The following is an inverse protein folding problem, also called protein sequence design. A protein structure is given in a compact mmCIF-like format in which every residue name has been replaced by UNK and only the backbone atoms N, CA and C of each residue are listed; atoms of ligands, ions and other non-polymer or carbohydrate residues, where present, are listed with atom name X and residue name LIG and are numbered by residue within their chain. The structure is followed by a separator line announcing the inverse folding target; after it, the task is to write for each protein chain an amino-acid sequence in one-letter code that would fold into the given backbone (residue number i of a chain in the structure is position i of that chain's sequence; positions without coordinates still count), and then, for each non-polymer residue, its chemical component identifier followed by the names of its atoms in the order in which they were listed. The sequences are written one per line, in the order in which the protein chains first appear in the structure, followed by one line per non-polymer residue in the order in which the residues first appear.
data_IF_064600732212
#
_entry.id   IF_064600732212
#
_cell.length_a   1.000
_cell.length_b   1.000
_cell.length_c   1.000
_cell.angle_alpha   90.00
_cell.angle_beta   90.00
_cell.angle_gamma   90.00
#
_symmetry.space_group_name_H-M   'P 1'
#
loop_
_entity.id
_entity.type
_entity.pdbx_description
1 polymer ?
#
# COMPACT_ATOMS: atom_id res chain seq x y z
N UNK A 1 1.52 18.68 7.66
CA UNK A 1 0.53 18.31 6.46
C UNK A 1 0.99 18.16 5.04
N UNK A 2 1.77 19.61 4.77
CA UNK A 2 2.31 19.71 3.25
C UNK A 2 3.33 18.25 3.13
N UNK A 3 4.69 18.30 4.01
CA UNK A 3 5.85 17.50 4.62
C UNK A 3 5.32 15.86 4.01
N UNK A 4 4.33 15.56 5.03
CA UNK A 4 3.62 14.54 4.96
C UNK A 4 2.60 13.98 3.54
N UNK A 5 2.10 15.21 2.93
CA UNK A 5 1.73 15.08 1.89
C UNK A 5 2.77 13.92 0.64
N UNK A 6 4.23 15.20 0.71
CA UNK A 6 4.97 15.14 -0.36
C UNK A 6 5.94 13.56 -0.22
N UNK A 7 5.69 13.12 1.08
CA UNK A 7 6.39 11.85 1.44
C UNK A 7 5.27 10.68 0.92
N UNK A 8 4.29 11.08 1.45
CA UNK A 8 2.99 9.98 0.68
C UNK A 8 3.26 9.63 -0.83
N UNK A 9 3.00 11.01 -1.28
CA UNK A 9 3.63 11.25 -3.11
C UNK A 9 4.85 9.80 -3.66
N UNK A 10 6.35 10.24 -3.05
CA UNK A 10 7.52 9.75 -3.03
C UNK A 10 6.86 8.53 -3.03
N UNK A 11 6.64 7.75 -1.46
CA UNK A 11 6.01 6.48 -1.01
C UNK A 11 5.36 5.42 -2.37
N UNK A 12 4.55 6.18 -2.39
CA UNK A 12 3.73 5.75 -3.83
C UNK A 12 4.36 5.32 -5.24
N UNK A 13 4.99 6.95 -5.52
CA UNK A 13 5.46 6.48 -6.92
C UNK A 13 6.98 5.64 -6.56
N UNK A 14 7.89 5.58 -5.87
CA UNK A 14 8.52 4.45 -5.81
C UNK A 14 8.28 3.45 -6.53
N UNK A 15 6.84 2.57 -5.71
CA UNK A 15 6.54 1.17 -6.01
C UNK A 15 5.91 1.13 -7.13
N UNK A 16 5.24 2.28 -7.46
CA UNK A 16 4.37 2.37 -9.26
C UNK A 16 5.55 2.20 -10.33
N UNK A 17 6.96 3.26 -10.11
CA UNK A 17 7.94 3.04 -10.87
C UNK A 17 8.41 1.52 -10.94
N UNK A 18 8.78 1.40 -10.10
CA UNK A 18 9.46 -0.17 -9.41
C UNK A 18 7.93 -1.27 -10.41
N UNK A 19 6.97 -1.31 -10.19
CA UNK A 19 6.11 -1.90 -10.29
C UNK A 19 6.27 -2.12 -12.25
N UNK A 20 6.22 -0.90 -13.07
CA UNK A 20 5.82 -0.43 -14.22
C UNK A 20 7.05 -1.72 -14.78
N UNK A 21 8.47 -1.31 -14.38
CA UNK A 21 9.74 -1.25 -14.70
C UNK A 21 9.40 -3.02 -14.85
N UNK A 22 8.96 -4.01 -14.16
CA UNK A 22 8.55 -5.05 -13.60
C UNK A 22 7.99 -5.80 -14.94
N UNK A 23 6.61 -5.10 -15.42
CA UNK A 23 5.68 -5.23 -16.37
C UNK A 23 6.40 -5.23 -17.95
N UNK A 24 6.87 -4.09 -18.00
CA UNK A 24 7.85 -3.76 -19.10
C UNK A 24 8.93 -4.98 -19.27
N UNK A 25 9.11 -5.50 -18.32
CA UNK A 25 10.78 -6.34 -18.49
C UNK A 25 10.85 -6.70 -17.14
N UNK A 26 10.74 -8.41 -17.09
CA UNK A 26 10.34 -9.04 -15.86
C UNK A 26 11.99 -9.90 -15.00
N UNK A 27 13.32 -9.18 -16.15
CA UNK A 27 14.51 -9.85 -15.95
C UNK A 27 15.02 -8.38 -14.89
N UNK A 28 14.45 -7.30 -15.02
CA UNK A 28 15.22 -6.05 -14.24
C UNK A 28 14.66 -7.06 -12.41
N UNK A 29 13.72 -7.67 -12.30
CA UNK A 29 14.10 -8.02 -10.83
C UNK A 29 14.84 -9.00 -10.47
N UNK A 30 15.72 -9.79 -11.33
CA UNK A 30 16.99 -10.55 -11.12
C UNK A 30 18.12 -9.48 -10.83
N UNK A 31 17.94 -7.92 -11.05
CA UNK A 31 19.29 -6.75 -10.84
C UNK A 31 19.25 -6.89 -9.39
N UNK A 32 20.54 -6.48 -8.84
CA UNK A 32 21.18 -6.15 -7.39
C UNK A 32 20.86 -5.01 -7.46
N UNK A 33 20.26 -3.86 -8.24
CA UNK A 33 20.13 -2.39 -7.81
C UNK A 33 18.55 -2.77 -7.56
N UNK A 34 17.68 -3.45 -8.41
CA UNK A 34 15.92 -3.35 -7.92
C UNK A 34 16.09 -3.74 -6.88
N UNK A 35 16.51 -5.21 -6.77
CA UNK A 35 16.50 -5.82 -5.41
C UNK A 35 16.94 -4.89 -3.90
N UNK A 36 17.77 -3.86 -3.91
CA UNK A 36 18.23 -3.24 -3.09
C UNK A 36 17.31 -2.06 -2.85
N UNK A 37 16.99 -1.74 -3.95
CA UNK A 37 15.86 -0.23 -3.76
C UNK A 37 14.53 -0.95 -3.39
N UNK A 38 14.34 -1.89 -3.58
CA UNK A 38 13.24 -2.60 -3.22
C UNK A 38 13.36 -3.18 -1.66
N UNK A 39 14.08 -3.41 -1.23
CA UNK A 39 14.30 -3.91 0.08
C UNK A 39 14.42 -2.48 0.52
N UNK A 40 15.28 -1.38 0.40
CA UNK A 40 14.87 -0.45 1.45
C UNK A 40 14.39 0.49 1.22
N UNK A 41 13.19 0.31 0.30
CA UNK A 41 12.35 0.93 0.38
C UNK A 41 10.67 0.17 0.84
N UNK A 42 10.65 -0.68 1.13
CA UNK A 42 10.12 -1.95 2.06
C UNK A 42 10.54 -1.84 3.54
N UNK A 43 11.60 -1.73 4.10
CA UNK A 43 11.85 -1.83 5.21
C UNK A 43 11.70 -0.35 5.83
N UNK A 44 11.52 0.99 4.87
CA UNK A 44 11.11 1.59 5.36
C UNK A 44 9.79 2.03 5.69
N UNK A 45 9.14 1.64 4.65
CA UNK A 45 7.56 1.21 4.52
C UNK A 45 7.26 0.56 5.80
N UNK A 46 7.70 -0.51 6.33
CA UNK A 46 7.69 -1.08 7.62
C UNK A 46 8.26 -0.45 9.20
N UNK A 47 8.70 0.14 8.62
CA UNK A 47 9.35 1.59 10.10
C UNK A 47 8.42 2.64 10.26
N UNK A 48 7.71 3.03 9.42
CA UNK A 48 6.99 3.78 9.43
C UNK A 48 5.38 3.29 9.67
N UNK A 49 4.69 2.22 9.19
CA UNK A 49 3.69 1.49 9.17
C UNK A 49 3.89 1.44 10.75
N UNK A 50 4.44 0.51 11.28
CA UNK A 50 4.86 0.33 12.73
C UNK A 50 4.67 1.38 13.34
N UNK A 51 5.39 2.79 13.36
CA UNK A 51 5.23 4.07 13.53
C UNK A 51 3.64 4.59 13.72
N UNK A 52 2.96 4.66 12.52
CA UNK A 52 1.83 4.35 12.49
C UNK A 52 0.91 3.56 13.46
N UNK A 53 1.20 2.39 13.41
CA UNK A 53 0.32 1.48 14.30
C UNK A 53 0.30 1.56 16.07
N UNK A 54 1.77 1.74 15.86
CA UNK A 54 1.87 2.51 17.68
C UNK A 54 1.44 3.22 17.90
N UNK A 55 1.44 4.39 17.22
CA UNK A 55 0.56 5.09 17.78
C UNK A 55 -0.85 5.78 17.66
N UNK A 56 -1.56 4.91 16.46
CA UNK A 56 -2.68 3.99 16.30
C UNK A 56 -3.22 3.78 17.51
N UNK A 57 -2.29 2.92 18.11
CA UNK A 57 -2.80 1.86 19.52
C UNK A 57 -2.47 2.84 20.86
N UNK A 58 -1.84 3.42 20.85
CA UNK A 58 -1.59 4.92 22.17
C UNK A 58 -2.79 5.45 22.01
N UNK A 59 -3.28 6.02 20.55
CA UNK A 59 -4.09 6.63 20.82
C UNK A 59 -5.81 6.61 20.87
N UNK A 60 -6.25 5.40 19.92
CA UNK A 60 -7.90 5.40 19.28
C UNK A 60 -7.95 3.35 19.62
N UNK A 61 -8.71 3.59 20.78
CA UNK A 61 -9.87 2.54 20.73
C UNK A 61 -11.26 2.07 20.01
N UNK A 62 -11.56 3.19 18.99
CA UNK A 62 -12.34 3.54 18.22
C UNK A 62 -12.72 3.84 16.96
N UNK A 63 -12.57 3.15 16.08
CA UNK A 63 -12.44 3.70 14.17
C UNK A 63 -11.02 4.15 13.88
N UNK A 64 -10.42 3.10 13.56
CA UNK A 64 -9.20 2.28 13.33
C UNK A 64 -9.45 2.97 11.35
N UNK A 65 -10.76 2.82 11.05
CA UNK A 65 -10.67 3.52 9.32
C UNK A 65 -10.99 5.02 9.37
N UNK A 66 -11.27 5.80 10.06
CA UNK A 66 -12.06 6.97 10.29
C UNK A 66 -11.13 7.82 10.45
N UNK A 67 -9.84 7.86 11.10
CA UNK A 67 -8.56 8.55 10.97
C UNK A 67 -7.90 8.18 9.76
N UNK A 68 -7.26 9.83 9.42
CA UNK A 68 -5.82 9.77 8.01
C UNK A 68 -4.95 8.63 8.16
N UNK A 69 -4.61 8.46 9.90
CA UNK A 69 -3.74 7.33 9.98
C UNK A 69 -3.92 5.82 9.34
N UNK A 70 -4.98 5.80 9.72
CA UNK A 70 -5.37 4.27 9.23
C UNK A 70 -5.36 3.96 7.69
N UNK A 71 -6.07 5.03 6.54
CA UNK A 71 -5.93 5.18 5.77
C UNK A 71 -4.69 5.06 5.12
N UNK A 72 -3.78 5.99 5.28
CA UNK A 72 -2.36 5.68 5.18
C UNK A 72 -1.56 4.62 5.80
N UNK A 73 -1.45 4.05 6.61
CA UNK A 73 -1.03 2.17 6.86
C UNK A 73 -1.74 1.30 6.29
N UNK A 74 -3.19 1.65 5.67
CA UNK A 74 -3.81 0.48 4.61
C UNK A 74 -3.04 0.49 3.52
N UNK A 75 -2.75 1.90 3.07
CA UNK A 75 -1.95 1.59 1.57
C UNK A 75 0.05 1.40 1.43
N UNK A 76 0.00 1.38 2.95
CA UNK A 76 1.42 1.12 3.25
C UNK A 76 1.17 -0.60 3.32
N UNK A 77 0.66 -1.70 4.16
CA UNK A 77 0.51 -2.63 4.01
C UNK A 77 0.33 -3.31 2.28
N UNK A 78 -0.63 -2.60 1.30
CA UNK A 78 -0.76 -2.89 0.12
C UNK A 78 0.88 -3.27 -0.25
N UNK A 79 1.13 -1.81 -0.45
CA UNK A 79 2.64 -1.37 -1.14
C UNK A 79 3.50 -2.66 -0.41
N UNK A 80 3.95 -2.97 0.58
CA UNK A 80 4.92 -3.72 1.26
C UNK A 80 4.36 -5.46 0.96
N UNK A 81 3.31 -5.75 0.70
CA UNK A 81 2.51 -7.16 0.48
C UNK A 81 2.76 -7.03 -1.00
N UNK A 82 2.66 -6.06 -2.18
CA UNK A 82 3.06 -6.25 -3.18
C UNK A 82 4.19 -6.23 -4.27
N UNK A 83 5.38 -5.49 -3.34
CA UNK A 83 6.85 -5.47 -3.32
C UNK A 83 7.01 -6.97 -3.01
N UNK A 84 7.04 -7.77 -1.64
CA UNK A 84 7.37 -8.82 -1.48
C UNK A 84 7.07 -9.80 -2.32
N UNK A 85 5.71 -9.39 -3.46
CA UNK A 85 5.22 -10.35 -4.55
C UNK A 85 5.94 -10.19 -5.50
N UNK A 86 6.40 -9.12 -5.92
CA UNK A 86 7.20 -8.89 -6.96
C UNK A 86 8.89 -9.45 -7.02
N UNK A 87 9.13 -9.35 -5.57
CA UNK A 87 10.64 -10.34 -5.53
C UNK A 87 10.67 -12.11 -5.28
N UNK A 88 9.39 -12.28 -4.61
CA UNK A 88 9.32 -13.60 -4.40
C UNK A 88 8.91 -14.66 -6.06
N UNK A 89 8.39 -13.71 -7.31
CA UNK A 89 7.98 -13.90 -8.36
C UNK A 89 9.13 -15.12 -9.48
N UNK A 90 10.24 -15.31 -8.55
CA UNK A 90 11.32 -15.57 -9.51
C UNK A 90 11.68 -17.19 -8.19
N UNK A 91 10.82 -17.58 -7.40
CA UNK A 91 11.20 -18.97 -6.44
C UNK A 91 10.27 -19.68 -5.99
N UNK A 92 9.73 -20.74 -7.19
CA UNK A 92 9.50 -21.83 -7.26
C UNK A 92 8.17 -22.25 -7.98
N UNK A 93 7.37 -22.66 -8.91
CA UNK A 93 5.98 -22.52 -9.63
C UNK A 93 5.00 -22.86 -8.77
N UNK A 94 4.99 -23.31 -7.07
CA UNK A 94 3.91 -23.62 -6.54
C UNK A 94 3.68 -22.22 -5.49
N UNK A 95 5.18 -21.62 -5.58
CA UNK A 95 4.96 -20.56 -4.67
C UNK A 95 3.92 -19.07 -5.78
N UNK A 96 4.42 -19.11 -6.85
CA UNK A 96 4.15 -18.27 -8.25
C UNK A 96 2.04 -18.53 -8.19
N UNK A 97 1.68 -19.80 -7.84
CA UNK A 97 0.09 -20.11 -8.01
C UNK A 97 -0.51 -19.13 -6.82
N UNK A 98 0.38 -19.34 -5.57
CA UNK A 98 0.04 -18.70 -4.32
C UNK A 98 0.23 -17.28 -4.45
N UNK A 99 1.27 -16.18 -5.02
CA UNK A 99 1.09 -15.15 -5.16
C UNK A 99 0.53 -14.67 -6.10
N UNK A 100 -0.04 -15.28 -7.02
CA UNK A 100 -0.93 -14.78 -8.45
C UNK A 100 -2.37 -14.32 -7.66
N UNK A 101 -2.78 -15.90 -7.18
CA UNK A 101 -4.28 -15.59 -5.93
C UNK A 101 -3.91 -14.42 -4.91
N UNK A 102 -2.73 -14.06 -4.26
CA UNK A 102 -2.77 -12.81 -3.26
C UNK A 102 -2.70 -11.47 -4.16
N UNK A 103 -1.81 -11.42 -5.56
CA UNK A 103 -1.69 -10.30 -5.90
C UNK A 103 -3.24 -10.00 -6.42
N UNK A 104 -4.05 -10.84 -7.05
CA UNK A 104 -5.75 -10.65 -7.42
C UNK A 104 -6.41 -9.75 -6.23
N UNK A 105 -6.20 -10.56 -5.15
CA UNK A 105 -7.04 -10.36 -3.88
C UNK A 105 -6.42 -8.62 -3.25
N UNK A 106 -5.12 -8.48 -3.42
CA UNK A 106 -4.31 -6.95 -3.32
C UNK A 106 -4.86 -6.06 -4.18
N UNK A 107 -5.28 -6.77 -5.58
CA UNK A 107 -5.73 -5.55 -6.51
C UNK A 107 -7.14 -5.39 -6.40
N UNK A 108 -7.86 -6.54 -6.25
CA UNK A 108 -9.52 -6.18 -5.85
C UNK A 108 -9.70 -5.25 -4.35
N UNK A 109 -9.16 -5.31 -3.21
CA UNK A 109 -9.21 -4.31 -2.33
C UNK A 109 -9.31 -3.12 -2.26
N UNK A 110 -8.67 -2.40 -3.21
CA UNK A 110 -8.99 -0.60 -3.12
C UNK A 110 -10.20 -0.91 -4.02
N UNK A 111 -10.49 -1.83 -5.03
CA UNK A 111 -11.97 -2.06 -5.65
C UNK A 111 -13.09 -1.95 -4.78
N UNK A 112 -12.85 -2.74 -4.00
CA UNK A 112 -13.74 -3.49 -2.97
C UNK A 112 -14.22 -1.90 -1.86
N UNK A 113 -12.82 -1.53 -1.14
CA UNK A 113 -13.33 -0.37 -0.53
C UNK A 113 -13.72 1.03 -1.17
N UNK A 114 -13.39 0.76 -2.33
CA UNK A 114 -13.89 2.47 -2.97
C UNK A 114 -15.84 2.04 -2.97
N UNK A 115 -15.81 0.89 -3.43
CA UNK A 115 -17.27 0.48 -3.67
C UNK A 115 -18.54 0.42 -1.92
N UNK A 116 -17.37 0.10 -1.04
CA UNK A 116 -18.04 0.19 0.31
C UNK A 116 -18.22 1.64 0.74
N UNK A 117 -17.60 2.48 0.47
CA UNK A 117 -17.67 3.70 0.26
C UNK A 117 -17.94 4.69 -0.07
N UNK A 118 -18.69 3.88 -1.62
CA UNK A 118 -19.23 4.51 -2.22
C UNK A 118 -20.95 4.20 -1.94
N UNK A 119 -20.96 3.13 -1.08
CA UNK A 119 -22.43 2.74 -1.09
C UNK A 119 -22.79 3.51 0.51
N UNK A 120 -22.12 3.69 1.58
CA UNK A 120 -21.99 3.32 2.53
C UNK A 120 -22.53 5.35 2.73
N UNK A 121 -23.42 5.79 2.76
CA UNK A 121 -23.58 7.51 2.65
C UNK A 121 -23.29 8.28 4.18
N UNK A 122 -23.45 7.54 5.41
CA UNK A 122 -23.06 7.88 6.48
C UNK A 122 -21.91 7.95 6.64
N UNK A 123 -20.48 6.89 6.18
CA UNK A 123 -19.37 7.26 6.05
C UNK A 123 -19.37 8.48 5.34
N UNK A 124 -19.63 8.63 4.58
CA UNK A 124 -18.76 9.96 3.32
C UNK A 124 -19.60 11.08 4.10
N UNK A 125 -20.85 11.44 5.03
CA UNK A 125 -21.22 12.38 5.53
C UNK A 125 -20.29 12.88 6.94
N UNK A 126 -19.53 11.41 7.13
CA UNK A 126 -18.51 12.19 8.55
C UNK A 126 -17.31 12.37 8.05
N UNK A 127 -17.22 12.31 6.59
CA UNK A 127 -15.72 12.74 6.51
C UNK A 127 -15.67 14.52 6.92
N UNK A 128 -14.28 14.43 7.01
CA UNK A 128 -13.77 16.33 7.04
C UNK A 128 -14.19 16.61 5.68
N UNK A 129 -14.07 18.14 5.50
CA UNK A 129 -14.99 18.89 4.15
C UNK A 129 -13.79 18.74 2.99
N UNK A 130 -11.98 18.85 3.99
CA UNK A 130 -11.23 18.35 2.54
C UNK A 130 -11.26 17.17 1.49
N UNK A 131 -12.08 16.01 2.84
CA UNK A 131 -12.24 14.61 1.49
C UNK A 131 -13.34 14.52 0.81
N UNK A 132 -14.38 15.53 0.68
CA UNK A 132 -15.47 15.33 0.53
C UNK A 132 -16.08 16.15 -1.15
N UNK A 133 -14.39 16.48 -1.35
CA UNK A 133 -14.23 16.59 -3.20
C UNK A 133 -13.86 15.74 -3.71
N UNK A 134 -13.51 14.93 -3.25
CA UNK A 134 -12.46 13.73 -4.28
C UNK A 134 -13.35 12.73 -4.60
N UNK A 135 -14.96 12.42 -4.71
CA UNK A 135 -15.61 11.36 -4.88
C UNK A 135 -16.81 12.13 -6.06
#
# INVERSE_FOLDING_TARGET
MYFLSVCCQVVYMIPAVLTLLVGLNPLVTGSCIWKTVSAAHVLFCLLWAAGLACSLLLRAQHNILHEEEGRELSGLVIIIAWMSLCHSSSKNPVVGRVQLLLAIVISLFPFILWVYVYINKEMRSSWPTHCKTVI
#
